data_IF_500196335485
#
_entry.id   IF_500196335485
#
_cell.length_a   1.000
_cell.length_b   1.000
_cell.length_c   1.000
_cell.angle_alpha   90.00
_cell.angle_beta   90.00
_cell.angle_gamma   90.00
#
_symmetry.space_group_name_H-M   'P 1'
#
loop_
_entity.id
_entity.type
_entity.pdbx_description
1 polymer ?
#
# COMPACT_ATOMS: atom_id res chain seq x y z
N UNK A 1 6.56 1.37 9.75
CA UNK A 1 5.46 0.73 10.66
C UNK A 1 4.18 1.74 9.14
N UNK A 2 3.77 0.84 8.78
CA UNK A 2 2.64 0.76 7.44
C UNK A 2 1.44 1.53 8.05
N UNK A 3 1.41 2.80 7.07
CA UNK A 3 0.14 3.63 7.48
C UNK A 3 -1.16 3.36 5.79
N UNK A 4 -2.52 3.73 5.67
CA UNK A 4 -3.61 3.63 5.05
C UNK A 4 -2.59 4.65 3.78
N UNK A 5 -2.56 4.36 2.72
CA UNK A 5 -2.27 4.52 1.27
C UNK A 5 -1.14 3.95 1.05
N UNK A 6 0.36 3.01 2.30
CA UNK A 6 1.64 2.76 1.13
C UNK A 6 1.23 1.44 0.70
N UNK A 7 2.21 1.88 -0.22
CA UNK A 7 2.03 0.56 -1.51
C UNK A 7 3.19 -0.72 -0.57
N UNK A 8 2.77 -1.68 -0.61
CA UNK A 8 3.42 -2.67 -0.24
C UNK A 8 3.52 -4.14 -1.11
N UNK A 9 5.05 -4.88 -0.66
CA UNK A 9 5.18 -5.84 -2.03
C UNK A 9 4.77 -7.40 -0.87
N UNK A 10 4.18 -8.29 -0.87
CA UNK A 10 4.11 -9.38 -0.60
C UNK A 10 5.46 -9.99 -0.25
N UNK A 11 5.55 -10.60 0.63
CA UNK A 11 7.17 -10.83 0.83
C UNK A 11 7.48 -11.94 -0.02
N UNK A 12 6.68 -13.05 -0.24
CA UNK A 12 6.66 -14.48 -0.95
C UNK A 12 6.56 -14.22 -2.93
N UNK A 13 5.89 -13.85 -3.28
CA UNK A 13 6.00 -13.53 -4.29
C UNK A 13 6.42 -12.24 -4.93
N UNK A 14 6.14 -11.26 -4.42
CA UNK A 14 6.61 -9.50 -4.85
C UNK A 14 5.49 -8.97 -4.93
N UNK A 15 4.04 -9.79 -4.48
CA UNK A 15 2.46 -9.16 -5.80
C UNK A 15 2.30 -7.58 -4.74
N UNK A 16 2.13 -6.29 -5.63
CA UNK A 16 1.92 -5.29 -5.40
C UNK A 16 0.52 -4.97 -4.45
N UNK A 17 0.42 -4.22 -3.63
CA UNK A 17 -0.84 -4.07 -3.25
C UNK A 17 -0.67 -2.61 -2.32
N UNK A 18 -1.79 -2.00 -1.98
CA UNK A 18 -1.77 -0.88 -1.55
C UNK A 18 -2.60 -1.19 -0.20
N UNK A 19 -2.16 -0.70 1.17
CA UNK A 19 -2.66 -0.49 2.57
C UNK A 19 -3.60 0.07 2.41
N UNK A 20 -5.15 -0.50 2.36
CA UNK A 20 -6.45 -0.06 2.78
C UNK A 20 -7.05 0.21 4.07
N UNK A 21 -6.77 -0.34 5.03
CA UNK A 21 -6.58 -0.43 6.41
C UNK A 21 -5.76 -0.75 7.48
N UNK A 22 -6.04 -0.20 8.72
CA UNK A 22 -4.82 -0.80 9.42
C UNK A 22 -5.34 -1.08 10.80
N UNK A 23 -4.64 -2.25 11.55
CA UNK A 23 -5.16 -2.39 12.84
C UNK A 23 -3.85 -2.65 13.66
N UNK A 24 -3.76 -3.18 14.67
CA UNK A 24 -2.49 -3.38 16.10
C UNK A 24 -1.51 -4.30 15.64
N UNK A 25 -1.99 -5.13 14.77
CA UNK A 25 -1.05 -6.27 14.46
C UNK A 25 -1.31 -7.08 12.64
N UNK A 26 -2.67 -6.39 11.91
CA UNK A 26 -2.44 -6.75 10.63
C UNK A 26 -2.83 -5.43 10.04
N UNK A 27 -3.27 -5.29 8.71
CA UNK A 27 -3.77 -4.17 7.88
C UNK A 27 -4.21 -5.45 6.42
N UNK A 28 -5.51 -4.94 6.13
CA UNK A 28 -5.98 -4.72 5.04
C UNK A 28 -5.31 -4.42 3.71
N UNK A 29 -4.91 -5.69 2.61
CA UNK A 29 -4.54 -4.99 1.75
C UNK A 29 -4.88 -5.16 0.42
N UNK A 30 -5.61 -4.24 -0.38
CA UNK A 30 -5.57 -3.73 -2.05
C UNK A 30 -5.06 -4.74 -2.74
N UNK A 31 -4.67 -5.35 -3.69
CA UNK A 31 -3.97 -5.97 -4.56
C UNK A 31 -4.66 -5.46 -5.56
N UNK A 32 -2.93 -5.72 -6.71
CA UNK A 32 -3.00 -5.58 -7.89
C UNK A 32 -4.48 -5.76 -9.11
N UNK A 33 -4.78 -7.50 -8.86
CA UNK A 33 -5.95 -8.14 -9.19
C UNK A 33 -7.48 -7.85 -8.76
N UNK A 34 -6.93 -6.44 -7.46
CA UNK A 34 -8.43 -6.24 -7.17
C UNK A 34 -8.72 -6.91 -5.95
N UNK A 35 -8.13 -8.05 -5.29
CA UNK A 35 -8.92 -8.60 -4.12
C UNK A 35 -8.26 -7.86 -3.37
N UNK A 36 -8.94 -8.07 -2.22
CA UNK A 36 -8.52 -7.44 -0.64
C UNK A 36 -8.38 -8.48 0.15
N UNK A 37 -6.94 -8.56 0.59
CA UNK A 37 -6.95 -9.70 2.23
C UNK A 37 -6.38 -9.28 3.15
N UNK A 38 -6.50 -9.60 4.04
CA UNK A 38 -5.90 -9.46 5.72
C UNK A 38 -4.25 -10.42 5.74
N UNK A 39 -4.28 -9.39 5.73
CA UNK A 39 -1.95 -9.25 5.84
C UNK A 39 -1.37 -9.06 7.11
N UNK A 40 -0.42 -10.00 7.52
CA UNK A 40 0.31 -9.67 8.86
C UNK A 40 1.92 -8.57 8.43
N UNK A 41 2.05 -7.39 9.28
CA UNK A 41 2.94 -7.07 8.95
C UNK A 41 4.29 -7.12 8.62
N UNK A 42 4.73 -8.60 9.11
CA UNK A 42 6.24 -8.94 9.07
C UNK A 42 5.86 -10.13 7.21
N UNK A 43 4.61 -10.05 6.80
CA UNK A 43 4.33 -10.43 5.35
C UNK A 43 4.58 -9.77 4.43
N UNK A 44 4.38 -8.01 4.89
CA UNK A 44 4.64 -7.09 3.47
C UNK A 44 5.99 -6.49 3.97
N UNK A 45 6.37 -6.02 2.60
CA UNK A 45 7.08 -5.09 2.51
C UNK A 45 7.30 -3.97 1.54
N UNK A 46 7.14 -2.81 2.89
CA UNK A 46 6.84 -1.17 2.50
C UNK A 46 7.68 -0.94 1.08
N UNK A 47 7.11 -0.44 0.13
CA UNK A 47 7.56 0.09 -1.09
C UNK A 47 7.53 1.89 -0.88
N UNK A 48 8.59 2.06 -0.60
CA UNK A 48 8.72 3.73 0.01
C UNK A 48 8.70 4.56 -1.47
N UNK A 49 9.17 4.14 -2.81
CA UNK A 49 9.67 4.80 -4.04
C UNK A 49 7.94 4.77 -4.99
N UNK A 50 7.48 3.53 -4.73
CA UNK A 50 5.84 3.76 -4.86
C UNK A 50 4.98 4.67 -4.11
N UNK A 51 5.33 4.52 -3.05
CA UNK A 51 4.36 5.15 -1.95
C UNK A 51 4.41 6.88 -2.08
N UNK A 52 5.93 7.10 -2.06
CA UNK A 52 6.28 8.82 -2.72
C UNK A 52 5.59 8.90 -3.96
N UNK A 53 5.16 8.26 -5.13
CA UNK A 53 4.36 8.62 -6.55
C UNK A 53 2.95 8.52 -6.64
N UNK A 54 2.39 7.69 -5.29
CA UNK A 54 0.98 7.46 -5.22
C UNK A 54 0.48 8.79 -4.46
N UNK A 55 1.49 9.67 -3.45
CA UNK A 55 0.74 11.00 -2.97
C UNK A 55 0.96 11.80 -4.13
N UNK A 56 -0.37 11.56 -4.21
CA UNK A 56 -0.95 12.93 -5.65
C UNK A 56 -0.22 14.34 -4.84
N UNK A 57 0.48 14.98 -5.84
CA UNK A 57 1.51 16.05 -5.40
C UNK A 57 0.50 17.03 -5.42
N UNK A 58 0.76 17.53 -4.30
CA UNK A 58 -0.13 18.52 -4.13
C UNK A 58 -0.15 20.05 -5.02
N UNK A 59 0.69 19.76 -5.84
CA UNK A 59 0.84 21.09 -6.41
C UNK A 59 0.94 20.90 -7.85
N UNK A 60 0.40 19.61 -8.36
CA UNK A 60 -0.35 19.26 -9.77
C UNK A 60 -1.69 19.89 -9.76
N UNK A 61 -1.77 21.47 -9.76
CA UNK A 61 -3.08 21.77 -10.33
C UNK A 61 -3.79 20.96 -10.83
N UNK A 62 -5.04 20.47 -10.29
CA UNK A 62 -6.20 20.04 -11.05
C UNK A 62 -6.28 21.53 -12.00
N UNK A 63 -5.58 21.07 -13.42
CA UNK A 63 -5.73 21.59 -14.46
C UNK A 63 -7.42 21.80 -14.66
N UNK A 64 -7.28 22.96 -15.30
CA UNK A 64 -9.07 23.45 -15.25
C UNK A 64 -9.56 23.15 -16.42
#
# INVERSE_FOLDING_TARGET
MLQVGDVVRFRIDGTLGVVIKVHEKDCYVLWEDGFSSLELYDELIKDENWTARQRIDPRHPCAP
#
